data_IF_554973663141
#
_entry.id   IF_554973663141
#
_cell.length_a   1.000
_cell.length_b   1.000
_cell.length_c   1.000
_cell.angle_alpha   90.00
_cell.angle_beta   90.00
_cell.angle_gamma   90.00
#
_symmetry.space_group_name_H-M   'P 1'
#
loop_
_entity.id
_entity.type
_entity.pdbx_description
1 polymer ?
#
# COMPACT_ATOMS: atom_id res chain seq x y z
N UNK A 1 -5.27 -1.38 14.18
CA UNK A 1 -4.19 -0.16 14.16
C UNK A 1 -3.20 -0.67 13.06
N UNK A 2 -2.41 -0.07 12.62
CA UNK A 2 -1.17 -0.41 11.52
C UNK A 2 0.22 0.23 12.41
N UNK A 3 1.07 -1.12 11.82
CA UNK A 3 2.25 -0.73 12.50
C UNK A 3 3.22 -0.42 10.85
N UNK A 4 4.49 -0.01 11.37
CA UNK A 4 5.62 -0.67 10.48
C UNK A 4 7.04 -0.94 11.01
N UNK A 5 7.31 -1.72 9.66
CA UNK A 5 9.04 -1.48 9.66
C UNK A 5 9.35 -1.13 8.62
N UNK A 6 10.96 -0.54 8.34
CA UNK A 6 11.19 -0.27 7.43
C UNK A 6 12.49 -1.01 6.85
N UNK A 7 12.75 -1.31 5.53
CA UNK A 7 13.95 -2.04 4.83
C UNK A 7 14.67 -1.08 3.72
N UNK A 8 15.89 -0.80 3.97
CA UNK A 8 16.59 0.22 2.89
C UNK A 8 17.13 -0.67 1.95
N UNK A 9 17.51 -0.05 0.55
CA UNK A 9 17.70 -1.25 -0.60
C UNK A 9 19.41 -1.93 -0.11
N UNK A 10 20.39 -1.03 0.53
CA UNK A 10 21.09 -2.04 1.16
C UNK A 10 20.86 -3.57 2.21
N UNK A 11 20.06 -3.35 2.88
CA UNK A 11 19.49 -4.04 4.03
C UNK A 11 19.02 -5.29 3.18
N UNK A 12 18.23 -5.03 2.34
CA UNK A 12 17.42 -5.68 1.26
C UNK A 12 17.97 -6.66 0.73
N UNK A 13 19.37 -5.86 -0.01
CA UNK A 13 20.16 -7.15 -0.97
C UNK A 13 21.42 -7.69 0.10
N UNK A 14 21.33 -7.62 1.23
CA UNK A 14 21.94 -8.38 2.24
C UNK A 14 21.58 -9.15 3.04
N UNK A 15 20.17 -9.10 3.15
CA UNK A 15 19.29 -10.04 3.85
C UNK A 15 17.82 -10.43 3.30
N UNK A 16 17.85 -10.32 1.74
CA UNK A 16 16.84 -10.70 1.05
C UNK A 16 16.49 -12.32 0.85
N UNK A 17 17.26 -13.28 1.54
CA UNK A 17 17.55 -14.76 1.80
C UNK A 17 16.94 -14.77 3.47
N UNK A 18 16.98 -14.19 3.79
CA UNK A 18 16.15 -14.37 5.32
C UNK A 18 14.26 -14.82 5.19
N UNK A 19 14.05 -14.05 4.61
CA UNK A 19 12.87 -14.29 4.34
C UNK A 19 12.62 -14.67 3.19
N UNK A 20 11.01 -15.14 2.89
CA UNK A 20 10.63 -15.74 1.62
C UNK A 20 9.10 -14.59 1.53
N UNK A 21 8.86 -14.46 0.52
CA UNK A 21 7.62 -13.38 0.06
C UNK A 21 6.31 -14.38 -0.47
N UNK A 22 5.48 -14.34 0.34
CA UNK A 22 4.36 -15.70 0.05
C UNK A 22 3.11 -14.83 0.28
N UNK A 23 2.41 -14.81 -1.36
CA UNK A 23 1.84 -13.91 -1.79
C UNK A 23 0.15 -15.10 -2.45
N UNK A 24 -1.03 -14.33 -2.71
CA UNK A 24 -2.13 -15.00 -2.78
C UNK A 24 -2.72 -13.87 -3.74
N UNK A 25 -4.20 -13.84 -4.15
CA UNK A 25 -4.95 -13.32 -4.96
C UNK A 25 -6.32 -13.14 -4.08
N UNK A 26 -7.02 -12.15 -3.95
CA UNK A 26 -7.97 -12.42 -3.33
C UNK A 26 -9.09 -10.99 -4.26
N UNK A 27 -10.81 -11.50 -3.93
CA UNK A 27 -11.18 -10.54 -4.64
C UNK A 27 -11.56 -9.28 -3.67
N UNK A 28 -11.48 -8.26 -3.67
CA UNK A 28 -12.19 -7.17 -2.49
C UNK A 28 -13.33 -6.35 -3.09
N UNK A 29 -13.51 -5.25 -2.19
CA UNK A 29 -14.83 -5.00 -3.13
C UNK A 29 -14.89 -3.65 -4.49
N UNK A 30 -13.42 -3.63 -4.60
CA UNK A 30 -13.45 -3.03 -5.69
C UNK A 30 -12.83 -3.69 -6.70
N UNK A 31 -12.35 -5.01 -6.72
CA UNK A 31 -11.84 -5.77 -7.49
C UNK A 31 -10.64 -6.19 -6.98
N UNK A 32 -10.54 -7.63 -8.42
CA UNK A 32 -9.46 -8.30 -7.86
C UNK A 32 -8.07 -7.54 -7.26
N UNK A 33 -7.46 -8.26 -6.82
CA UNK A 33 -6.01 -7.75 -5.97
C UNK A 33 -5.18 -9.23 -5.72
N UNK A 34 -3.83 -8.15 -5.63
CA UNK A 34 -2.55 -9.53 -4.98
C UNK A 34 -2.63 -8.58 -3.53
N UNK A 35 -2.16 -9.42 -2.43
CA UNK A 35 -1.43 -9.44 -1.33
C UNK A 35 -0.19 -10.44 -1.20
N UNK A 36 1.23 -9.76 -0.75
CA UNK A 36 2.05 -10.42 -0.64
C UNK A 36 2.87 -9.96 0.37
N UNK A 37 3.06 -10.67 1.36
CA UNK A 37 3.38 -11.05 2.93
C UNK A 37 4.64 -11.50 2.85
N UNK A 38 5.43 -11.19 4.42
CA UNK A 38 7.25 -11.98 4.60
C UNK A 38 6.32 -13.15 5.22
N UNK A 39 7.39 -14.62 4.91
CA UNK A 39 6.80 -15.72 5.80
C UNK A 39 7.32 -15.72 7.36
N UNK A 40 8.11 -14.45 7.67
CA UNK A 40 8.61 -14.71 9.03
C UNK A 40 7.64 -13.99 9.86
N UNK A 41 7.31 -12.33 9.89
CA UNK A 41 6.84 -12.06 10.49
C UNK A 41 5.34 -11.17 10.36
N UNK A 42 4.86 -11.87 9.25
CA UNK A 42 3.59 -11.66 7.92
C UNK A 42 3.87 -10.06 7.97
N UNK A 43 4.27 -9.48 8.05
CA UNK A 43 4.71 -8.24 7.57
C UNK A 43 4.03 -7.94 5.76
N UNK A 44 2.65 -7.08 5.67
CA UNK A 44 2.14 -6.72 4.13
C UNK A 44 3.63 -6.04 3.76
N UNK A 45 4.19 -6.49 2.54
CA UNK A 45 4.72 -5.52 1.70
C UNK A 45 4.60 -5.24 0.20
N UNK A 46 3.46 -5.86 -0.06
CA UNK A 46 2.67 -5.31 -1.58
C UNK A 46 1.35 -5.63 -1.19
N UNK A 47 0.53 -4.72 -1.60
CA UNK A 47 -0.77 -4.82 -1.43
C UNK A 47 -1.49 -3.80 -3.06
N UNK A 48 -1.59 -4.14 -4.07
CA UNK A 48 -1.81 -3.80 -5.74
C UNK A 48 -3.84 -4.55 -6.17
N UNK A 49 -4.04 -3.67 -6.43
CA UNK A 49 -5.30 -4.20 -8.00
C UNK A 49 -4.77 -4.67 -8.92
N UNK A 50 -5.62 -5.95 -9.43
CA UNK A 50 -4.78 -6.60 -10.43
C UNK A 50 -5.58 -5.47 -11.72
N UNK A 51 -4.79 -5.04 -12.67
CA UNK A 51 -5.26 -4.08 -13.50
C UNK A 51 -5.14 -4.82 -14.87
N UNK A 52 -4.38 -5.79 -15.04
CA UNK A 52 -4.95 -6.18 -16.51
C UNK A 52 -5.03 -7.81 -16.43
N UNK A 53 -3.49 -8.64 -15.79
CA UNK A 53 -4.33 -9.83 -15.22
C UNK A 53 -3.31 -10.53 -14.04
N UNK A 54 -3.15 -11.59 -13.84
CA UNK A 54 -2.71 -11.89 -12.11
C UNK A 54 -1.80 -12.16 -13.22
N UNK A 55 -0.55 -12.66 -14.08
CA UNK A 55 0.51 -12.53 -14.25
C UNK A 55 1.18 -11.59 -14.18
N UNK A 56 0.58 -10.12 -14.78
CA UNK A 56 1.00 -8.96 -14.50
C UNK A 56 1.05 -8.34 -13.41
N UNK A 57 0.54 -9.07 -12.36
CA UNK A 57 0.66 -8.03 -10.78
C UNK A 57 1.74 -8.81 -10.15
N UNK A 58 1.84 -10.72 -10.88
CA UNK A 58 2.90 -11.02 -10.25
C UNK A 58 3.99 -10.74 -10.49
N UNK A 59 4.67 -10.06 -11.86
CA UNK A 59 5.57 -9.55 -11.98
C UNK A 59 6.00 -8.51 -12.03
N UNK A 60 4.90 -7.29 -11.24
CA UNK A 60 5.00 -6.05 -10.65
C UNK A 60 5.72 -6.32 -9.12
N UNK A 61 5.18 -7.55 -8.32
CA UNK A 61 5.80 -7.86 -7.20
C UNK A 61 7.12 -8.36 -7.67
N UNK A 62 7.56 -9.52 -8.34
CA UNK A 62 8.91 -9.58 -8.56
C UNK A 62 9.73 -8.53 -9.20
N UNK A 63 9.60 -7.69 -9.79
CA UNK A 63 10.10 -6.31 -10.14
C UNK A 63 10.62 -5.74 -9.01
N UNK A 64 9.91 -5.50 -7.79
CA UNK A 64 9.80 -4.98 -6.53
C UNK A 64 10.78 -5.65 -6.30
N UNK A 65 10.49 -7.47 -5.83
CA UNK A 65 11.57 -7.41 -4.99
C UNK A 65 12.18 -8.45 -5.54
N UNK A 66 13.04 -7.97 -6.69
CA UNK A 66 13.71 -9.19 -7.69
C UNK A 66 14.80 -10.13 -6.94
N UNK A 67 14.91 -10.12 -5.41
CA UNK A 67 16.30 -11.04 -5.23
C UNK A 67 15.74 -12.13 -4.29
N UNK A 68 13.95 -11.65 -3.66
CA UNK A 68 13.34 -12.44 -3.12
C UNK A 68 12.85 -13.69 -3.71
N UNK A 69 13.12 -14.88 -2.80
CA UNK A 69 12.06 -16.64 -3.41
C UNK A 69 10.58 -15.74 -2.98
N UNK A 70 9.86 -15.22 -4.11
CA UNK A 70 8.61 -15.09 -3.97
C UNK A 70 7.59 -16.46 -4.75
N UNK A 71 6.73 -16.85 -3.73
CA UNK A 71 5.76 -18.20 -3.51
C UNK A 71 4.32 -18.05 -3.23
N UNK A 72 3.44 -18.27 -5.01
CA UNK A 72 2.16 -18.18 -4.34
C UNK A 72 1.37 -19.59 -3.26
N UNK A 73 1.39 -18.71 -1.99
CA UNK A 73 0.76 -19.75 -0.84
C UNK A 73 -0.20 -18.78 -0.12
N UNK A 74 -1.64 -19.76 -0.40
CA UNK A 74 -2.36 -19.16 0.22
C UNK A 74 -2.79 -20.06 1.91
N UNK A 75 -1.35 -18.86 2.66
CA UNK A 75 -1.64 -19.05 3.90
C UNK A 75 -3.32 -18.69 4.70
N UNK A 76 -2.90 -19.37 5.58
CA UNK A 76 -4.94 -19.26 6.24
C UNK A 76 -4.51 -17.46 6.62
N UNK A 77 -3.50 -17.39 7.03
CA UNK A 77 -3.70 -15.75 7.63
C UNK A 77 -4.16 -14.89 6.46
N UNK A 78 -3.45 -14.57 5.78
CA UNK A 78 -3.95 -13.57 4.46
C UNK A 78 -5.15 -13.84 3.94
N UNK A 79 -6.28 -14.78 4.00
CA UNK A 79 -7.51 -14.50 4.30
C UNK A 79 -8.37 -13.96 5.44
N UNK A 80 -7.27 -14.20 6.30
CA UNK A 80 -8.09 -13.35 8.13
C UNK A 80 -7.81 -12.07 7.79
N UNK A 81 -6.55 -11.61 7.50
CA UNK A 81 -5.67 -10.46 6.76
C UNK A 81 -7.01 -9.48 6.54
N UNK A 82 -7.29 -10.01 5.16
CA UNK A 82 -7.45 -9.65 3.98
C UNK A 82 -8.99 -9.85 4.41
N UNK A 83 -9.96 -10.28 5.15
CA UNK A 83 -11.23 -10.03 5.88
C UNK A 83 -10.90 -8.71 7.11
N UNK A 84 -9.87 -8.57 7.57
CA UNK A 84 -10.01 -7.45 8.48
C UNK A 84 -9.21 -6.04 7.88
N UNK A 85 -9.06 -6.09 6.52
CA UNK A 85 -8.51 -4.96 5.66
C UNK A 85 -9.64 -3.44 5.20
N UNK A 86 -10.86 -4.62 5.12
CA UNK A 86 -12.17 -4.27 4.58
C UNK A 86 -12.96 -3.63 5.74
N UNK A 87 -13.18 -4.72 6.81
CA UNK A 87 -14.02 -4.43 7.60
C UNK A 87 -13.85 -3.89 8.81
N UNK A 88 -15.15 -2.50 8.97
CA UNK A 88 -15.21 -1.54 9.90
C UNK A 88 -15.32 -2.43 11.26
N UNK A 89 -14.85 -2.88 12.22
CA UNK A 89 -15.01 -4.11 13.17
C UNK A 89 -14.86 -2.51 14.38
N UNK A 90 -16.00 -2.51 15.23
CA UNK A 90 -16.58 -1.80 16.34
C UNK A 90 -15.42 -2.78 17.39
N UNK A 91 -14.97 -3.57 17.17
CA UNK A 91 -14.67 -4.54 18.34
C UNK A 91 -12.85 -4.48 18.55
N UNK A 92 -12.75 -4.40 20.40
CA UNK A 92 -11.32 -3.55 20.91
C UNK A 92 -10.10 -4.48 20.62
N UNK A 93 -10.67 -5.53 19.87
CA UNK A 93 -9.04 -6.62 19.81
C UNK A 93 -8.50 -7.38 17.99
N UNK A 94 -8.02 -6.47 17.78
CA UNK A 94 -7.84 -6.21 16.38
C UNK A 94 -6.32 -6.63 16.33
N UNK A 95 -5.16 -7.22 15.82
CA UNK A 95 -4.34 -7.50 16.13
C UNK A 95 -3.54 -6.48 14.89
N UNK A 96 -2.68 -5.91 15.67
CA UNK A 96 -2.31 -4.40 14.21
C UNK A 96 -1.38 -5.22 12.91
N UNK A 97 -2.15 -4.61 12.12
CA UNK A 97 -1.22 -4.60 10.62
C UNK A 97 0.12 -4.81 10.55
N UNK A 98 0.46 -5.11 10.45
CA UNK A 98 2.38 -5.53 10.36
C UNK A 98 2.63 -4.88 8.58
N UNK A 99 3.17 -3.48 8.29
CA UNK A 99 3.24 -3.17 7.17
C UNK A 99 5.13 -3.54 6.82
N UNK A 100 5.87 -3.65 5.75
CA UNK A 100 7.48 -3.35 5.73
C UNK A 100 7.41 -2.79 4.48
N UNK A 101 7.99 -1.24 4.86
CA UNK A 101 8.31 0.05 3.55
C UNK A 101 9.76 -0.44 3.49
N UNK A 102 9.80 -0.84 1.90
CA UNK A 102 11.28 -0.49 1.33
C UNK A 102 11.00 0.94 0.40
N UNK A 103 11.84 1.84 0.69
CA UNK A 103 12.02 2.82 0.21
C UNK A 103 13.16 3.72 0.91
N UNK A 104 12.95 4.79 0.26
CA UNK A 104 14.30 5.64 0.76
C UNK A 104 13.16 6.46 1.70
N UNK A 105 14.26 7.40 2.47
CA UNK A 105 13.81 8.25 3.99
C UNK A 105 12.72 9.05 3.50
N UNK A 106 12.93 9.93 2.58
CA UNK A 106 11.51 10.21 1.59
C UNK A 106 10.74 9.72 1.35
N UNK A 107 10.80 8.94 1.13
CA UNK A 107 9.51 8.30 0.71
C UNK A 107 8.64 7.61 1.77
N UNK A 108 9.49 7.10 2.74
CA UNK A 108 8.65 6.48 3.68
C UNK A 108 8.09 7.75 4.50
N UNK A 109 8.98 9.05 4.71
CA UNK A 109 8.26 10.11 5.23
C UNK A 109 6.66 10.78 4.63
N UNK A 110 6.98 10.55 3.18
CA UNK A 110 5.64 10.88 2.47
C UNK A 110 5.00 9.52 2.66
N UNK A 111 4.71 8.23 2.88
CA UNK A 111 4.02 7.35 2.65
C UNK A 111 3.74 7.42 4.38
N UNK A 112 4.12 7.58 5.51
CA UNK A 112 4.02 7.54 6.75
C UNK A 112 2.39 9.18 6.67
N UNK A 113 3.12 9.88 6.42
CA UNK A 113 2.11 11.27 5.81
C UNK A 113 0.59 11.16 5.10
N UNK A 114 0.59 10.68 4.44
CA UNK A 114 -0.76 9.70 3.49
C UNK A 114 -1.34 9.11 4.87
N UNK A 115 -0.63 8.31 5.80
CA UNK A 115 -1.79 7.54 7.14
C UNK A 115 -2.12 8.03 7.73
N UNK A 116 -2.01 9.73 8.02
CA UNK A 116 -2.74 10.60 8.93
C UNK A 116 -3.87 11.38 7.97
N UNK A 117 -4.15 11.38 6.96
CA UNK A 117 -5.48 11.26 6.24
C UNK A 117 -6.66 10.77 7.07
N UNK A 118 -7.75 11.20 7.37
CA UNK A 118 -8.89 10.20 7.79
C UNK A 118 -9.53 9.47 6.55
N UNK A 119 -9.83 8.80 6.73
CA UNK A 119 -11.22 8.16 6.13
C UNK A 119 -12.38 8.97 5.25
N UNK A 120 -12.17 8.75 4.05
CA UNK A 120 -13.34 9.67 3.62
C UNK A 120 -12.99 11.49 3.30
N UNK A 121 -11.76 11.44 3.75
CA UNK A 121 -11.14 12.86 3.60
C UNK A 121 -10.11 12.78 2.14
N UNK A 122 -10.33 14.04 1.81
CA UNK A 122 -9.31 14.38 0.48
C UNK A 122 -8.18 15.34 0.95
N UNK A 123 -7.09 15.04 0.02
CA UNK A 123 -5.69 15.93 0.10
C UNK A 123 -5.38 16.41 -1.00
N UNK A 124 -4.35 17.27 -1.08
CA UNK A 124 -3.40 17.92 -2.51
C UNK A 124 -1.83 17.14 -1.87
N UNK A 125 -1.24 17.44 -3.19
CA UNK A 125 -0.04 17.02 -3.25
C UNK A 125 0.73 18.00 -1.89
N UNK A 126 0.12 19.53 -2.54
CA UNK A 126 0.77 20.03 -1.68
C UNK A 126 1.12 20.25 -0.34
N UNK A 127 -0.78 19.89 0.20
CA UNK A 127 -0.62 19.81 1.70
C UNK A 127 0.13 18.72 2.42
N UNK A 128 0.32 17.51 1.07
CA UNK A 128 1.38 16.35 1.86
C UNK A 128 3.24 17.08 1.48
N UNK A 129 2.92 17.74 0.95
CA UNK A 129 4.35 18.56 1.04
C UNK A 129 4.53 19.25 2.14
N UNK A 130 3.25 20.19 2.57
CA UNK A 130 3.53 20.62 3.45
C UNK A 130 3.64 20.07 5.51
N UNK A 131 2.78 18.88 4.80
CA UNK A 131 2.74 17.94 6.36
C UNK A 131 4.31 17.47 7.06
N UNK A 132 5.12 17.22 5.52
CA UNK A 132 6.21 16.97 5.45
C UNK A 132 7.25 17.34 6.02
N UNK A 133 6.92 18.92 6.09
CA UNK A 133 8.13 20.03 6.23
C UNK A 133 8.46 20.33 4.99
N UNK A 134 8.70 20.27 3.63
CA UNK A 134 8.99 20.28 2.52
C UNK A 134 8.39 20.71 0.92
N UNK A 135 7.66 22.19 1.38
CA UNK A 135 6.74 22.89 0.64
C UNK A 135 7.01 22.77 -0.97
N UNK A 136 8.63 22.99 -1.49
CA UNK A 136 8.79 23.00 -2.01
C UNK A 136 9.15 21.70 -3.15
N UNK A 137 8.79 20.57 -2.60
CA UNK A 137 9.24 19.34 -3.13
C UNK A 137 7.57 18.66 -3.62
N UNK A 138 7.10 19.21 -4.30
CA UNK A 138 5.79 18.47 -5.19
C UNK A 138 6.12 18.00 -5.48
N UNK A 139 6.97 17.75 -6.74
CA UNK A 139 7.46 16.40 -7.98
C UNK A 139 7.97 15.28 -7.32
N UNK A 140 8.67 15.58 -6.28
CA UNK A 140 9.25 14.81 -5.43
C UNK A 140 8.19 13.84 -4.65
N UNK A 141 6.98 14.75 -3.88
CA UNK A 141 6.02 14.15 -3.25
C UNK A 141 5.02 13.39 -4.38
N UNK A 142 4.99 13.70 -5.18
CA UNK A 142 4.04 12.96 -6.42
C UNK A 142 4.86 11.73 -6.68
N UNK A 143 5.92 12.13 -7.02
CA UNK A 143 6.86 10.80 -7.38
C UNK A 143 7.25 9.57 -5.89
N UNK A 144 7.02 9.65 -4.69
CA UNK A 144 7.08 8.97 -3.80
C UNK A 144 5.41 8.30 -3.63
N UNK A 145 4.65 9.34 -3.81
CA UNK A 145 2.84 8.90 -3.35
C UNK A 145 2.51 7.40 -4.87
N UNK A 146 3.40 8.07 -6.28
CA UNK A 146 3.00 7.17 -7.27
C UNK A 146 4.51 5.97 -7.11
N UNK A 147 5.37 5.60 -5.96
CA UNK A 147 5.78 4.81 -5.75
C UNK A 147 5.06 3.87 -5.00
N UNK A 148 4.41 3.90 -4.07
CA UNK A 148 3.15 3.06 -3.46
C UNK A 148 2.77 1.98 -3.52
N UNK A 149 3.22 1.04 -3.17
CA UNK A 149 2.64 -0.52 -3.83
C UNK A 149 1.56 -1.57 -2.60
N UNK A 150 1.50 -0.49 -1.57
CA UNK A 150 0.21 -0.78 -0.56
C UNK A 150 -0.80 -0.09 -0.66
N UNK A 151 -1.48 -0.74 -1.46
CA UNK A 151 -2.85 0.21 -2.27
C UNK A 151 -3.66 0.33 -1.01
N UNK A 152 -4.67 1.13 -0.88
CA UNK A 152 -5.49 1.23 0.07
C UNK A 152 -5.32 1.35 1.39
N UNK A 153 -4.59 0.83 2.00
CA UNK A 153 -3.75 0.62 3.05
C UNK A 153 -2.87 2.01 3.24
N UNK A 154 -1.74 2.08 2.76
CA UNK A 154 -1.63 3.76 2.58
C UNK A 154 -1.99 4.53 1.34
N UNK A 155 -2.78 5.26 2.00
CA UNK A 155 -3.85 6.19 1.39
C UNK A 155 -3.75 6.74 0.37
N UNK A 156 -3.07 6.67 -0.65
CA UNK A 156 -2.50 7.59 -1.52
C UNK A 156 -3.65 7.92 -2.95
N UNK A 157 -4.73 7.35 -2.78
CA UNK A 157 -6.21 7.08 -3.52
C UNK A 157 -6.94 8.76 -2.91
N UNK A 158 -6.35 9.24 -1.90
CA UNK A 158 -6.85 10.25 -1.15
C UNK A 158 -5.96 11.96 -1.80
N UNK A 159 -5.33 11.40 -2.46
CA UNK A 159 -4.50 12.73 -2.85
C UNK A 159 -4.95 12.85 -4.24
N UNK A 160 -4.76 14.58 -4.56
CA UNK A 160 -4.92 14.74 -5.74
C UNK A 160 -4.26 16.15 -6.29
N UNK A 161 -4.44 16.41 -7.10
CA UNK A 161 -3.72 17.41 -8.17
C UNK A 161 -5.07 18.80 -7.82
N UNK A 162 -4.45 20.15 -7.20
CA UNK A 162 -5.19 21.29 -6.92
C UNK A 162 -6.37 21.43 -8.48
N UNK A 163 -6.15 21.12 -9.68
CA UNK A 163 -6.76 21.14 -11.09
C UNK A 163 -7.94 19.95 -11.11
N UNK A 164 -8.05 19.25 -9.77
CA UNK A 164 -9.18 18.12 -9.81
C UNK A 164 -8.43 17.00 -10.50
N UNK A 165 -6.76 17.44 -10.99
CA UNK A 165 -6.38 16.47 -11.45
C UNK A 165 -5.89 14.78 -10.71
N UNK A 166 -6.67 13.87 -11.22
CA UNK A 166 -5.82 12.82 -10.19
C UNK A 166 -5.12 11.74 -10.83
N UNK A 167 -4.01 11.21 -10.34
CA UNK A 167 -3.28 9.99 -10.81
C UNK A 167 -3.17 9.09 -9.51
N UNK A 168 -3.17 7.61 -10.23
CA UNK A 168 -3.35 6.55 -9.33
C UNK A 168 -2.78 5.40 -10.23
N UNK A 169 -1.76 4.65 -9.60
CA UNK A 169 -1.13 4.08 -10.11
C UNK A 169 -1.88 2.37 -10.29
N UNK A 170 -2.71 2.32 -9.70
CA UNK A 170 -4.13 1.27 -10.07
C UNK A 170 -5.17 1.70 -10.52
N UNK A 171 -4.99 3.06 -11.90
CA UNK A 171 -5.88 3.05 -12.62
C UNK A 171 -7.28 4.20 -11.58
N UNK A 172 -7.72 4.94 -12.66
CA UNK A 172 -8.69 6.07 -11.80
C UNK A 172 -10.08 5.30 -11.34
N UNK A 173 -10.39 4.45 -12.38
CA UNK A 173 -11.58 3.16 -11.63
C UNK A 173 -11.59 3.03 -10.20
N UNK A 174 -10.13 2.28 -9.89
CA UNK A 174 -10.26 1.95 -8.56
C UNK A 174 -10.24 2.98 -7.56
N UNK A 175 -9.55 3.90 -7.97
CA UNK A 175 -9.69 5.35 -7.40
C UNK A 175 -10.63 5.64 -6.55
N UNK A 176 -11.80 5.62 -7.47
CA UNK A 176 -13.27 6.24 -7.34
C UNK A 176 -13.86 5.65 -6.89
N UNK A 177 -13.63 4.35 -6.75
CA UNK A 177 -14.58 3.13 -6.25
C UNK A 177 -14.14 3.04 -5.35
N UNK A 178 -12.70 3.60 -4.64
CA UNK A 178 -12.40 3.30 -3.02
C UNK A 178 -13.03 5.08 -2.69
N UNK A 179 -12.98 6.01 -3.19
CA UNK A 179 -13.31 7.21 -2.27
C UNK A 179 -14.91 7.08 -2.25
N UNK A 180 -15.53 6.67 -3.00
CA UNK A 180 -17.30 6.33 -2.70
C UNK A 180 -17.68 5.27 -1.94
N UNK A 181 -16.76 4.20 -1.69
CA UNK A 181 -16.78 3.38 -0.65
C UNK A 181 -16.37 3.98 0.80
N UNK A 182 -15.04 4.92 0.84
CA UNK A 182 -14.94 5.71 2.22
C UNK A 182 -15.96 6.57 2.71
N UNK A 183 -16.85 7.23 1.23
CA UNK A 183 -17.77 8.18 1.66
C UNK A 183 -18.76 7.21 2.39
N UNK A 184 -19.08 6.32 1.74
CA UNK A 184 -20.56 5.70 1.88
C UNK A 184 -20.90 5.05 3.61
N UNK A 185 -19.07 5.04 3.90
CA UNK A 185 -18.84 4.11 5.61
C UNK A 185 -18.30 4.71 6.57
N UNK A 186 -18.88 6.13 6.64
CA UNK A 186 -18.31 6.84 7.22
C UNK A 186 -19.66 7.48 7.67
#
# INVERSE_FOLDING_TARGET
>A
MITFQTISSETYKKDHDKFKICYDFYDAPFGRCIIALTDTDKAILHFAFVVKDDTDAVKDLENEWPMSKIVKDSIQIISNIMKNIFTVSNEKEEEPLLILLKGTDFQIQVWKALMSIPKGKMTTYEQVAQIINKPKALRAVANAIGRNRIAYLIPCHRVMGKNGSSKYNCGLKYKESILSYESNTC
#
